data_IF_999276073093
#
_entry.id   IF_999276073093
#
_cell.length_a   1.000
_cell.length_b   1.000
_cell.length_c   1.000
_cell.angle_alpha   90.00
_cell.angle_beta   90.00
_cell.angle_gamma   90.00
#
_symmetry.space_group_name_H-M   'P 1'
#
loop_
_entity.id
_entity.type
_entity.pdbx_description
1 polymer ?
#
# COMPACT_ATOMS: atom_id res chain seq x y z
N UNK A 1 -6.75 -27.88 13.06
CA UNK A 1 -7.11 -26.27 12.96
C UNK A 1 -8.16 -25.49 13.67
N UNK A 2 -7.65 -24.52 14.09
CA UNK A 2 -8.54 -23.70 14.64
C UNK A 2 -9.07 -22.68 13.75
N UNK A 3 -10.94 -22.50 13.93
CA UNK A 3 -12.15 -21.89 13.16
C UNK A 3 -12.44 -20.89 14.05
N UNK A 4 -12.83 -19.64 13.52
CA UNK A 4 -13.07 -17.99 13.89
C UNK A 4 -14.79 -17.80 13.11
N UNK A 5 -15.82 -17.88 13.46
CA UNK A 5 -16.68 -16.96 12.97
C UNK A 5 -16.85 -15.35 13.08
N UNK A 6 -16.61 -14.52 12.18
CA UNK A 6 -16.60 -12.90 12.23
C UNK A 6 -18.16 -12.56 11.90
N UNK A 7 -18.76 -12.06 12.81
CA UNK A 7 -20.29 -11.24 12.27
C UNK A 7 -19.62 -10.19 11.70
N UNK A 8 -20.50 -9.70 10.43
CA UNK A 8 -20.60 -8.88 10.02
C UNK A 8 -21.41 -7.60 9.88
N UNK A 9 -22.32 -8.09 11.03
CA UNK A 9 -23.56 -7.24 11.39
C UNK A 9 -23.23 -6.32 13.41
N UNK A 10 -21.93 -6.85 13.56
CA UNK A 10 -21.80 -6.05 14.54
C UNK A 10 -21.57 -4.89 14.59
N UNK A 11 -21.67 -4.15 15.69
CA UNK A 11 -21.10 -3.00 16.05
C UNK A 11 -20.14 -2.41 15.29
N UNK A 12 -20.23 -1.63 14.77
CA UNK A 12 -18.98 -1.14 13.73
C UNK A 12 -17.86 -0.38 13.99
N UNK A 13 -18.03 0.47 15.30
CA UNK A 13 -17.54 1.42 16.13
C UNK A 13 -15.95 1.28 16.26
N UNK A 14 -15.60 0.02 16.57
CA UNK A 14 -14.26 -0.33 16.45
C UNK A 14 -13.14 -0.10 15.18
N UNK A 15 -14.07 -0.93 14.20
CA UNK A 15 -13.67 -1.05 12.75
C UNK A 15 -13.25 0.46 12.19
N UNK A 16 -14.93 0.94 12.53
CA UNK A 16 -14.94 2.95 12.09
C UNK A 16 -13.57 3.74 12.41
N UNK A 17 -13.42 3.31 13.75
CA UNK A 17 -12.36 4.30 14.52
C UNK A 17 -11.34 3.62 14.03
N UNK A 18 -10.69 2.74 13.76
CA UNK A 18 -9.27 2.15 12.78
C UNK A 18 -9.29 2.75 11.51
N UNK A 19 -10.33 2.76 10.52
CA UNK A 19 -10.98 3.36 9.61
C UNK A 19 -10.59 4.93 9.34
N UNK A 20 -11.14 5.62 10.59
CA UNK A 20 -10.77 7.43 10.82
C UNK A 20 -9.48 7.31 11.58
N UNK A 21 -8.83 6.61 11.67
CA UNK A 21 -7.32 6.72 12.20
C UNK A 21 -6.05 6.34 10.96
N UNK A 22 -6.50 5.35 9.96
CA UNK A 22 -6.44 5.28 9.06
C UNK A 22 -6.38 6.23 7.76
N UNK A 23 -7.64 6.71 7.58
CA UNK A 23 -7.52 7.78 6.52
C UNK A 23 -6.76 9.45 6.65
N UNK A 24 -7.15 9.58 8.20
CA UNK A 24 -6.35 10.69 8.99
C UNK A 24 -4.81 10.92 8.64
N UNK A 25 -3.99 9.84 8.46
CA UNK A 25 -2.83 8.93 8.34
C UNK A 25 -2.42 9.52 6.92
N UNK A 26 -3.31 8.77 5.76
CA UNK A 26 -3.36 9.09 4.51
C UNK A 26 -2.99 10.66 4.23
N UNK A 27 -4.00 10.86 4.48
CA UNK A 27 -4.04 12.64 4.72
C UNK A 27 -2.60 13.72 5.19
N UNK A 28 -1.81 12.76 5.76
CA UNK A 28 -0.52 13.78 6.28
C UNK A 28 0.75 12.78 5.21
N UNK A 29 0.44 11.56 5.14
CA UNK A 29 0.80 11.12 4.01
C UNK A 29 1.18 11.54 2.59
N UNK A 30 -0.05 11.82 2.41
CA UNK A 30 -0.02 12.95 1.03
C UNK A 30 0.37 14.27 1.75
N UNK A 31 0.15 15.23 2.29
CA UNK A 31 0.85 16.14 2.55
C UNK A 31 2.71 16.22 2.81
N UNK A 32 3.18 15.04 3.36
CA UNK A 32 4.25 14.62 3.56
C UNK A 32 5.08 14.66 2.15
N UNK A 33 4.62 13.91 0.73
CA UNK A 33 4.80 13.55 0.05
C UNK A 33 4.77 14.65 -1.00
N UNK A 34 3.85 15.68 -1.01
CA UNK A 34 4.29 17.39 -1.28
C UNK A 34 5.40 17.79 -0.90
N UNK A 35 5.14 17.68 0.15
CA UNK A 35 6.53 18.48 0.74
C UNK A 35 7.85 17.58 0.02
N UNK A 36 8.01 16.61 0.12
CA UNK A 36 9.01 16.25 0.07
C UNK A 36 9.49 16.00 -1.39
N UNK A 37 8.79 16.21 -1.99
CA UNK A 37 8.79 16.80 -3.71
C UNK A 37 8.99 17.83 -3.52
N UNK A 38 8.72 19.07 -2.83
CA UNK A 38 9.27 20.30 -3.06
C UNK A 38 10.61 20.77 -2.36
N UNK A 39 11.12 19.84 -1.56
CA UNK A 39 12.50 19.67 -0.83
C UNK A 39 13.61 19.13 -1.52
N UNK A 40 12.89 18.30 -2.72
CA UNK A 40 13.89 17.33 -3.79
C UNK A 40 14.52 18.28 -4.94
N UNK A 41 13.57 19.73 -4.58
CA UNK A 41 13.98 20.99 -5.72
C UNK A 41 15.27 21.65 -5.47
N UNK A 42 15.49 21.52 -3.85
CA UNK A 42 16.99 21.95 -3.18
C UNK A 42 18.20 21.14 -2.82
N UNK A 43 19.39 21.53 -2.81
CA UNK A 43 20.46 20.41 -3.05
C UNK A 43 20.35 19.95 -1.68
N UNK A 44 20.50 17.96 -2.16
CA UNK A 44 20.77 17.80 -1.37
C UNK A 44 22.19 16.66 -0.27
N UNK A 45 22.38 17.38 0.61
CA UNK A 45 23.20 17.00 1.73
C UNK A 45 22.70 16.98 3.22
N UNK A 46 21.63 15.82 3.33
CA UNK A 46 21.33 14.96 4.79
C UNK A 46 21.24 13.66 4.49
N UNK A 47 22.16 12.65 4.64
CA UNK A 47 21.55 11.31 5.01
C UNK A 47 21.13 10.76 6.43
N UNK A 48 19.50 11.05 6.95
CA UNK A 48 19.24 10.77 8.25
C UNK A 48 17.76 10.99 8.19
N UNK A 49 17.44 9.08 8.12
CA UNK A 49 15.91 9.14 8.24
C UNK A 49 15.45 8.09 7.47
N UNK A 50 15.42 6.77 7.51
CA UNK A 50 14.99 5.50 6.66
C UNK A 50 14.38 4.97 7.98
N UNK A 51 13.63 4.46 8.46
CA UNK A 51 13.27 3.21 9.68
C UNK A 51 12.45 2.15 9.09
N UNK A 52 12.36 1.15 8.92
CA UNK A 52 11.89 -0.21 8.38
C UNK A 52 10.34 -0.13 8.55
N UNK A 53 9.50 0.18 7.32
CA UNK A 53 8.28 -0.65 6.86
C UNK A 53 8.85 -2.12 6.03
N UNK A 54 8.11 -3.16 6.69
CA UNK A 54 8.31 -4.12 6.40
C UNK A 54 7.78 -4.33 4.80
N UNK A 55 7.82 -4.27 3.83
CA UNK A 55 8.13 -4.41 2.46
C UNK A 55 8.74 -5.82 2.21
N UNK A 56 8.02 -6.37 1.11
CA UNK A 56 8.82 -7.68 -0.05
C UNK A 56 10.40 -6.61 -0.59
N UNK A 57 11.35 -6.99 -0.18
CA UNK A 57 12.13 -6.65 -1.84
C UNK A 57 12.31 -7.78 -2.30
N UNK A 58 12.46 -7.15 -3.43
CA UNK A 58 12.78 -8.03 -5.06
C UNK A 58 13.88 -7.53 -6.13
N UNK A 59 14.20 -8.40 -6.98
CA UNK A 59 15.36 -7.48 -8.52
C UNK A 59 14.34 -8.39 -9.12
N UNK A 60 14.14 -7.68 -10.17
CA UNK A 60 12.72 -7.57 -11.30
C UNK A 60 14.34 -7.14 -12.76
N UNK A 61 14.02 -7.83 -13.45
CA UNK A 61 14.90 -7.98 -14.86
C UNK A 61 14.73 -6.24 -15.05
N UNK A 62 15.53 -5.64 -15.98
CA UNK A 62 15.73 -4.49 -16.24
C UNK A 62 14.78 -4.19 -17.28
N UNK A 63 14.76 -5.59 -18.39
CA UNK A 63 13.37 -5.72 -19.15
C UNK A 63 11.63 -5.95 -19.14
N UNK A 64 11.52 -5.79 -17.59
CA UNK A 64 10.54 -5.96 -16.94
C UNK A 64 9.50 -4.37 -16.97
N UNK A 65 8.18 -4.37 -17.14
CA UNK A 65 7.67 -3.35 -17.37
C UNK A 65 7.60 -2.34 -15.83
N UNK A 66 8.36 -1.78 -16.08
CA UNK A 66 7.91 -0.76 -14.49
C UNK A 66 6.43 0.13 -14.42
N UNK A 67 6.74 1.50 -15.55
CA UNK A 67 5.83 2.63 -15.05
C UNK A 67 4.97 2.58 -16.16
N UNK A 68 3.58 2.55 -16.15
CA UNK A 68 3.06 2.94 -17.58
C UNK A 68 1.84 4.32 -17.34
N UNK A 69 2.63 5.34 -18.38
CA UNK A 69 1.63 6.17 -18.21
C UNK A 69 0.53 6.70 -19.76
N UNK A 70 -0.59 6.78 -18.66
CA UNK A 70 -1.58 6.75 -19.55
C UNK A 70 -1.90 8.71 -19.62
N UNK A 71 -2.45 8.91 -20.80
CA UNK A 71 -3.05 10.16 -20.98
C UNK A 71 -4.31 10.21 -21.45
N UNK A 72 -4.54 11.58 -20.53
CA UNK A 72 -6.54 11.46 -20.39
C UNK A 72 -6.72 12.74 -20.74
N UNK A 73 -7.97 12.73 -21.62
CA UNK A 73 -8.56 13.74 -22.04
C UNK A 73 -9.87 14.70 -21.40
N UNK A 74 -8.99 14.51 -19.78
CA UNK A 74 -9.46 15.54 -18.81
C UNK A 74 -9.01 16.68 -18.65
N UNK A 75 -9.26 18.08 -18.73
CA UNK A 75 -8.57 18.93 -18.03
C UNK A 75 -8.35 19.39 -16.93
N UNK A 76 -8.37 18.43 -15.96
CA UNK A 76 -8.05 18.64 -14.32
C UNK A 76 -7.20 17.60 -13.92
N UNK A 77 -6.41 16.20 -14.96
CA UNK A 77 -5.74 15.63 -14.60
C UNK A 77 -5.27 15.09 -15.87
N UNK A 78 -4.33 15.37 -16.81
CA UNK A 78 -3.63 15.19 -17.95
C UNK A 78 -3.16 13.79 -18.56
N UNK A 79 -2.63 13.49 -17.57
CA UNK A 79 -1.84 12.16 -16.83
C UNK A 79 -1.88 11.39 -15.78
N UNK A 80 -1.97 9.61 -15.79
CA UNK A 80 -1.84 8.65 -15.03
C UNK A 80 -0.68 7.89 -14.98
N UNK A 81 0.06 7.85 -14.26
CA UNK A 81 0.97 7.12 -14.27
C UNK A 81 0.90 5.65 -12.75
N UNK A 82 0.75 4.40 -13.87
CA UNK A 82 0.50 3.19 -13.30
C UNK A 82 1.59 2.36 -12.84
N UNK A 83 1.92 2.22 -11.71
CA UNK A 83 3.29 0.76 -11.57
C UNK A 83 2.79 -0.55 -12.26
N UNK A 84 3.38 -1.21 -13.70
CA UNK A 84 2.62 -2.59 -13.65
C UNK A 84 2.81 -3.61 -12.78
N UNK A 85 4.01 -3.75 -11.79
CA UNK A 85 4.25 -4.84 -10.83
C UNK A 85 3.00 -4.47 -9.54
N UNK A 86 3.52 -3.44 -9.25
CA UNK A 86 2.12 -2.82 -8.28
C UNK A 86 0.83 -3.20 -8.44
N UNK A 87 0.19 -2.73 -9.70
CA UNK A 87 -1.40 -3.37 -10.28
C UNK A 87 -1.68 -4.24 -10.42
N UNK A 88 -0.81 -5.42 -11.22
CA UNK A 88 -0.57 -6.80 -10.83
C UNK A 88 -0.57 -7.30 -9.66
N UNK A 89 -0.28 -7.05 -8.20
CA UNK A 89 0.15 -7.36 -7.39
C UNK A 89 -1.53 -7.34 -6.69
N UNK A 90 -2.19 -5.84 -6.50
CA UNK A 90 -3.10 -5.66 -6.17
C UNK A 90 -4.14 -6.41 -6.83
N UNK A 91 -4.28 -6.82 -8.37
CA UNK A 91 -5.46 -7.35 -8.73
C UNK A 91 -5.47 -8.91 -8.47
N UNK A 92 -4.35 -9.51 -8.42
CA UNK A 92 -4.03 -10.57 -7.17
C UNK A 92 -5.29 -10.49 -6.31
N UNK A 93 -4.38 -9.25 -5.18
CA UNK A 93 -5.02 -9.43 -3.83
C UNK A 93 -6.46 -9.06 -3.91
N UNK A 94 -6.88 -8.51 -4.69
CA UNK A 94 -8.45 -7.98 -4.78
C UNK A 94 -9.08 -9.00 -5.49
N UNK A 95 -8.68 -10.14 -6.42
CA UNK A 95 -9.28 -11.47 -6.77
C UNK A 95 -9.89 -12.37 -5.46
N UNK A 96 -8.34 -12.83 -4.63
CA UNK A 96 -8.18 -13.47 -3.84
C UNK A 96 -9.02 -13.00 -2.44
N UNK A 97 -8.94 -12.33 -2.21
CA UNK A 97 -8.69 -11.57 -0.42
C UNK A 97 -9.79 -11.02 -0.31
N UNK A 98 -10.92 -10.49 -1.43
CA UNK A 98 -11.88 -9.35 -0.87
C UNK A 98 -12.50 -9.89 -0.35
N UNK A 99 -13.43 -8.99 0.70
CA UNK A 99 -14.67 -9.46 1.67
C UNK A 99 -15.89 -9.27 0.85
N UNK A 100 -16.21 -10.12 0.25
CA UNK A 100 -17.57 -9.89 -0.49
C UNK A 100 -18.78 -10.12 0.39
N UNK A 101 -18.75 -10.31 1.39
CA UNK A 101 -20.01 -10.37 3.07
C UNK A 101 -19.72 -9.16 3.49
N UNK A 102 -18.71 -8.04 3.43
CA UNK A 102 -19.33 -6.53 3.93
C UNK A 102 -20.57 -6.49 4.19
N UNK A 103 -21.23 -6.27 5.41
CA UNK A 103 -22.70 -5.59 6.06
C UNK A 103 -22.23 -3.83 6.24
N UNK A 104 -22.86 -2.80 5.55
CA UNK A 104 -23.33 -1.55 5.75
C UNK A 104 -24.86 -1.47 6.71
N UNK A 105 -24.56 -1.27 7.81
CA UNK A 105 -25.75 -0.84 8.35
C UNK A 105 -26.57 0.76 7.80
N UNK A 106 -27.78 0.69 7.42
CA UNK A 106 -28.83 1.86 6.76
C UNK A 106 -29.30 2.60 7.71
N UNK A 107 -29.58 3.69 7.32
CA UNK A 107 -30.17 4.75 8.64
C UNK A 107 -31.64 4.29 8.50
N UNK A 108 -32.35 3.32 8.14
CA UNK A 108 -33.40 2.34 8.27
C UNK A 108 -33.15 1.55 9.33
N UNK A 109 -32.27 1.23 9.69
CA UNK A 109 -31.70 -0.31 10.70
C UNK A 109 -32.00 -1.23 9.54
N UNK A 110 -31.47 -1.78 8.38
CA UNK A 110 -31.44 -2.22 7.04
C UNK A 110 -29.91 -2.88 7.22
N UNK A 111 -29.17 -3.89 6.21
CA UNK A 111 -28.50 -4.15 6.04
C UNK A 111 -28.10 -4.35 4.37
N UNK A 112 -27.20 -3.63 4.04
CA UNK A 112 -26.45 -3.84 2.32
C UNK A 112 -25.27 -4.52 2.35
N UNK A 113 -25.16 -5.48 1.29
CA UNK A 113 -23.49 -6.00 1.21
C UNK A 113 -22.92 -5.56 0.45
N UNK A 114 -21.92 -5.09 0.45
CA UNK A 114 -20.89 -4.73 -0.30
C UNK A 114 -19.63 -5.50 -0.36
N UNK A 115 -18.75 -5.28 -1.66
CA UNK A 115 -17.79 -5.59 -1.40
C UNK A 115 -16.48 -4.78 -1.49
N UNK A 116 -15.76 -5.42 -0.10
CA UNK A 116 -14.88 -4.52 0.41
C UNK A 116 -13.22 -5.16 0.14
N UNK A 117 -12.37 -4.42 -0.08
CA UNK A 117 -11.16 -5.03 0.19
C UNK A 117 -10.13 -3.30 -0.34
N UNK A 118 -9.31 -2.84 1.35
CA UNK A 118 -8.69 -1.85 1.16
C UNK A 118 -7.10 -1.98 1.32
N UNK A 119 -6.71 -3.24 -0.15
CA UNK A 119 -5.20 -3.91 0.33
C UNK A 119 -4.72 -3.42 -0.67
N UNK A 120 -3.32 -2.32 -0.71
CA UNK A 120 -3.07 -2.12 -1.58
C UNK A 120 -1.31 -1.86 -1.17
N UNK A 121 -0.95 -2.90 -2.32
CA UNK A 121 0.42 -2.71 -2.44
C UNK A 121 1.01 -1.48 -3.15
N UNK A 122 2.40 -0.77 -2.66
CA UNK A 122 2.96 0.62 -3.27
C UNK A 122 4.02 0.05 -3.34
N UNK A 123 4.70 0.14 -4.40
CA UNK A 123 6.04 -0.11 -5.01
C UNK A 123 7.09 1.16 -4.75
N UNK A 124 8.10 1.07 -4.03
CA UNK A 124 9.21 2.18 -3.77
C UNK A 124 10.22 1.31 -4.31
N UNK A 125 11.29 2.65 -4.79
CA UNK A 125 12.15 2.29 -6.17
C UNK A 125 11.82 2.87 -7.68
N UNK A 126 12.69 2.20 -8.52
CA UNK A 126 13.72 1.71 -8.27
C UNK A 126 15.20 1.91 -7.52
N UNK A 127 15.62 1.29 -7.00
CA UNK A 127 16.74 1.39 -5.45
C UNK A 127 18.35 1.13 -7.08
N UNK A 128 19.17 2.32 -6.41
CA UNK A 128 20.46 1.55 -7.03
C UNK A 128 21.12 0.95 -6.78
N UNK A 129 21.13 0.31 -5.26
CA UNK A 129 21.86 -0.90 -5.31
C UNK A 129 21.14 -1.14 -3.44
N UNK A 130 20.96 -2.59 -3.19
CA UNK A 130 21.27 -2.69 -1.90
C UNK A 130 21.97 -3.97 -1.05
N UNK A 131 22.43 -3.45 -0.22
CA UNK A 131 23.39 -4.10 0.62
C UNK A 131 23.07 -4.89 2.20
N UNK A 132 23.09 -6.28 2.05
CA UNK A 132 22.48 -7.25 2.66
C UNK A 132 23.79 -7.70 3.48
N UNK A 133 24.10 -7.58 5.11
CA UNK A 133 25.09 -8.34 5.39
C UNK A 133 24.52 -10.10 6.04
N UNK A 134 25.74 -10.40 5.80
CA UNK A 134 25.61 -12.00 6.27
C UNK A 134 26.17 -12.33 7.64
N UNK A 135 25.85 -13.30 8.11
CA UNK A 135 26.14 -13.74 9.27
C UNK A 135 27.58 -14.30 9.41
N UNK A 136 28.21 -14.32 10.62
CA UNK A 136 29.66 -14.51 10.59
C UNK A 136 29.13 -16.53 10.48
N UNK A 137 28.45 -16.66 11.03
CA UNK A 137 28.26 -18.42 11.45
C UNK A 137 27.95 -19.12 10.31
N UNK A 138 28.34 -20.53 10.01
CA UNK A 138 27.84 -21.22 8.29
C UNK A 138 26.03 -21.59 8.46
N UNK A 139 25.37 -21.22 7.45
CA UNK A 139 24.05 -21.23 7.47
C UNK A 139 23.21 -20.79 8.72
N UNK A 140 23.92 -19.67 8.97
CA UNK A 140 22.07 -18.88 9.88
C UNK A 140 22.11 -17.59 9.30
N UNK A 141 21.04 -17.10 9.12
CA UNK A 141 20.74 -16.31 8.11
C UNK A 141 20.84 -14.60 9.68
N UNK A 142 21.17 -13.61 9.04
CA UNK A 142 20.71 -12.55 9.85
C UNK A 142 19.11 -11.98 9.53
N UNK A 143 18.54 -12.21 10.67
CA UNK A 143 17.05 -11.27 10.62
C UNK A 143 17.57 -9.89 11.67
N UNK A 144 17.03 -9.18 10.94
CA UNK A 144 16.24 -7.80 12.06
C UNK A 144 15.37 -8.26 12.11
#
# INVERSE_FOLDING_TARGET
MRQTMICQRENAFYVDTVKAFRDRRYDYKELLKKAKSSLDEISKDDIAGIKAAQGIWCLLPASFPENITFKLQNHKKKSVTVSYPGAMLNAVVNAGFTNDQYHNLQPDGSYTISKENSIFFEVDGPYQCMVLPASKEEGKKLKK
#
